data_IF_246290511230
#
_entry.id   IF_246290511230
#
_cell.length_a   1.000
_cell.length_b   1.000
_cell.length_c   1.000
_cell.angle_alpha   90.00
_cell.angle_beta   90.00
_cell.angle_gamma   90.00
#
_symmetry.space_group_name_H-M   'P 1'
#
loop_
_entity.id
_entity.type
_entity.pdbx_description
1 polymer ?
#
# COMPACT_ATOMS: atom_id res chain seq x y z
N UNK A 1 21.98 8.94 -4.56
CA UNK A 1 20.82 8.45 -4.60
C UNK A 1 20.79 7.50 -3.30
N UNK A 2 19.35 7.69 -2.60
CA UNK A 2 19.09 6.95 -1.31
C UNK A 2 18.54 5.82 -2.00
N UNK A 3 18.42 4.40 -1.58
CA UNK A 3 18.32 3.40 -2.23
C UNK A 3 17.17 3.02 -1.66
N UNK A 4 16.16 2.38 -2.89
CA UNK A 4 15.17 2.89 -3.15
C UNK A 4 14.34 1.72 -1.99
N UNK A 5 12.97 2.06 -0.97
CA UNK A 5 12.05 1.09 -0.65
C UNK A 5 11.83 -0.14 -1.44
N UNK A 6 12.03 -0.96 -0.77
CA UNK A 6 10.87 -2.08 -2.04
C UNK A 6 9.63 -2.12 -1.03
N UNK A 7 8.46 -2.56 -1.76
CA UNK A 7 7.28 -2.54 -0.70
C UNK A 7 6.47 -3.94 -1.62
N UNK A 8 5.80 -5.21 -0.44
CA UNK A 8 5.16 -6.02 -0.46
C UNK A 8 3.89 -5.87 0.16
N UNK A 9 3.03 -5.31 -0.84
CA UNK A 9 1.27 -5.03 -0.55
C UNK A 9 0.37 -6.40 -0.31
N UNK A 10 0.23 -7.06 0.68
CA UNK A 10 -0.53 -8.24 0.76
C UNK A 10 -2.27 -7.58 1.16
N UNK A 11 -2.77 -8.13 0.19
CA UNK A 11 -4.61 -7.91 0.36
C UNK A 11 -4.96 -9.12 0.43
N UNK A 12 -5.91 -9.86 1.34
CA UNK A 12 -6.72 -10.70 1.38
C UNK A 12 -8.26 -11.08 0.22
N UNK A 13 -8.06 -11.34 -0.83
CA UNK A 13 -9.71 -11.53 -1.80
C UNK A 13 -11.12 -12.05 -1.42
N UNK A 14 -10.55 -12.73 -0.30
CA UNK A 14 -11.92 -13.13 0.25
C UNK A 14 -12.25 -12.87 1.36
N UNK A 15 -11.48 -11.19 2.15
CA UNK A 15 -11.93 -10.35 2.65
C UNK A 15 -13.56 -9.66 2.45
N UNK A 16 -14.38 -10.08 3.15
CA UNK A 16 -15.78 -9.41 3.38
C UNK A 16 -15.76 -7.64 3.80
N UNK A 17 -16.80 -7.14 2.84
CA UNK A 17 -17.09 -5.45 3.52
C UNK A 17 -16.01 -4.72 2.35
N UNK A 18 -16.41 -3.72 2.37
CA UNK A 18 -16.32 -2.94 1.01
C UNK A 18 -15.56 -1.50 1.55
N UNK A 19 -14.81 -0.52 1.32
CA UNK A 19 -14.11 0.86 1.29
C UNK A 19 -15.06 1.58 0.43
N UNK A 20 -15.25 2.75 0.76
CA UNK A 20 -15.25 4.03 -0.50
C UNK A 20 -14.44 5.04 -0.35
N UNK A 21 -13.68 5.05 -1.38
CA UNK A 21 -12.73 6.20 -1.34
C UNK A 21 -12.10 6.13 -2.94
N UNK A 22 -11.05 7.23 -3.25
CA UNK A 22 -10.65 7.73 -4.36
C UNK A 22 -9.56 6.40 -4.82
N UNK A 23 -9.56 6.17 -5.99
CA UNK A 23 -8.43 5.95 -6.54
C UNK A 23 -6.85 6.35 -6.32
N UNK A 24 -7.04 7.70 -7.43
CA UNK A 24 -6.01 8.65 -7.16
C UNK A 24 -6.54 9.87 -6.62
N UNK A 25 -5.69 10.46 -6.30
CA UNK A 25 -6.11 11.99 -5.36
C UNK A 25 -6.56 12.76 -6.56
N UNK A 26 -7.72 13.40 -6.23
CA UNK A 26 -8.52 14.20 -6.34
C UNK A 26 -9.82 13.29 -7.51
N UNK A 27 -9.55 11.83 -7.98
CA UNK A 27 -10.32 11.07 -8.19
C UNK A 27 -11.66 11.20 -7.57
N UNK A 28 -12.95 10.51 -8.29
CA UNK A 28 -14.05 10.63 -7.85
C UNK A 28 -14.18 8.57 -6.84
N UNK A 29 -14.34 9.22 -5.56
CA UNK A 29 -14.68 8.21 -4.94
C UNK A 29 -15.42 6.77 -5.33
N UNK A 30 -15.07 5.76 -5.05
CA UNK A 30 -15.69 4.46 -5.55
C UNK A 30 -15.43 3.58 -4.39
N UNK A 31 -16.35 2.28 -4.66
CA UNK A 31 -17.12 1.85 -3.07
C UNK A 31 -15.94 0.47 -4.14
N UNK A 32 -14.88 -0.09 -3.35
CA UNK A 32 -13.50 -1.06 -3.35
C UNK A 32 -13.90 -1.84 -2.21
N UNK A 33 -14.30 -3.79 -3.43
CA UNK A 33 -14.10 -4.74 -2.58
C UNK A 33 -12.20 -5.06 -2.21
N UNK A 34 -11.85 -6.38 -1.65
CA UNK A 34 -10.72 -6.45 -1.70
C UNK A 34 -10.15 -7.22 -2.69
N UNK A 35 -10.96 -7.52 -4.03
CA UNK A 35 -10.34 -7.81 -5.19
C UNK A 35 -10.42 -6.43 -5.68
N UNK A 36 -11.17 -5.48 -6.50
CA UNK A 36 -11.13 -3.80 -6.75
C UNK A 36 -9.66 -3.69 -5.85
N UNK A 37 -9.46 -3.66 -4.76
CA UNK A 37 -8.70 -3.14 -3.79
C UNK A 37 -7.29 -3.96 -4.67
N UNK A 38 -7.36 -4.81 -4.58
CA UNK A 38 -5.92 -5.50 -5.29
C UNK A 38 -5.61 -5.10 -6.98
N UNK A 39 -6.29 -5.29 -7.34
CA UNK A 39 -6.44 -5.27 -8.72
C UNK A 39 -6.07 -3.35 -9.12
N UNK A 40 -6.74 -2.79 -8.37
CA UNK A 40 -6.42 -1.00 -8.50
C UNK A 40 -4.90 -0.93 -8.27
N UNK A 41 -5.03 -1.14 -6.96
CA UNK A 41 -2.64 -1.44 -6.70
C UNK A 41 -2.26 -2.03 -7.68
N UNK A 42 -2.69 -2.93 -8.21
CA UNK A 42 -1.75 -3.98 -9.56
C UNK A 42 -1.70 -2.75 -10.85
N UNK A 43 -2.63 -2.20 -11.16
CA UNK A 43 -3.19 -0.89 -12.03
C UNK A 43 -1.80 -0.23 -11.90
N UNK A 44 -2.06 0.82 -10.96
CA UNK A 44 -1.10 2.19 -10.14
C UNK A 44 0.35 1.63 -10.14
N UNK A 45 0.28 0.59 -9.92
CA UNK A 45 2.28 0.10 -9.52
C UNK A 45 2.49 -0.14 -11.12
N UNK A 46 1.75 -0.16 -11.90
CA UNK A 46 2.03 -0.51 -13.74
C UNK A 46 2.16 0.26 -14.20
N UNK A 47 0.74 1.67 -14.38
CA UNK A 47 1.15 2.56 -14.72
C UNK A 47 2.32 3.66 -13.90
N UNK A 48 2.71 3.86 -13.07
CA UNK A 48 3.73 4.41 -12.74
C UNK A 48 5.21 3.56 -12.92
N UNK A 49 5.27 2.59 -12.90
CA UNK A 49 6.39 1.64 -13.20
C UNK A 49 7.49 1.14 -12.09
N UNK A 50 6.33 1.02 -11.29
CA UNK A 50 6.93 0.44 -9.91
C UNK A 50 7.04 -0.56 -9.59
N UNK A 51 6.83 -1.85 -10.35
CA UNK A 51 6.95 -3.24 -10.41
C UNK A 51 8.16 -3.69 -10.08
N UNK A 52 9.52 -3.03 -10.55
CA UNK A 52 10.80 -3.50 -9.77
C UNK A 52 10.79 -3.41 -8.30
N UNK A 53 9.75 -1.91 -7.61
CA UNK A 53 9.98 -1.91 -6.31
C UNK A 53 8.86 -2.31 -5.27
N UNK A 54 7.79 -2.03 -5.87
CA UNK A 54 6.35 -2.55 -5.24
C UNK A 54 5.88 -4.18 -6.11
N UNK A 55 5.22 -4.84 -5.11
CA UNK A 55 4.68 -6.22 -5.31
C UNK A 55 3.03 -5.87 -4.78
N UNK A 56 2.06 -6.38 -4.82
CA UNK A 56 0.63 -6.69 -4.57
C UNK A 56 0.86 -8.34 -4.07
N UNK A 57 0.28 -8.94 -3.49
CA UNK A 57 0.52 -10.25 -3.10
C UNK A 57 -0.73 -10.51 -2.44
N UNK A 58 -1.60 -11.93 -2.51
CA UNK A 58 -2.69 -12.42 -2.49
C UNK A 58 -2.47 -12.82 -0.96
N UNK A 59 -2.35 -12.46 0.49
CA UNK A 59 -2.10 -12.90 1.66
C UNK A 59 -2.70 -12.14 2.78
N UNK A 60 -2.94 -12.93 3.99
CA UNK A 60 -4.18 -12.57 4.99
C UNK A 60 -2.73 -11.24 5.69
N UNK A 61 -3.84 -10.10 5.38
CA UNK A 61 -3.68 -7.96 6.20
C UNK A 61 -3.60 -8.77 7.58
N UNK A 62 -4.22 -9.59 8.27
CA UNK A 62 -4.56 -9.16 9.24
C UNK A 62 -6.03 -8.53 9.61
N UNK A 63 -5.95 -8.54 10.93
CA UNK A 63 -7.92 -7.58 11.10
C UNK A 63 -8.83 -8.69 10.55
N UNK A 64 -9.28 -9.74 10.82
CA UNK A 64 -10.34 -10.59 10.07
C UNK A 64 -11.57 -10.49 11.14
N UNK A 65 -11.68 -9.54 11.83
CA UNK A 65 -12.49 -9.47 13.17
C UNK A 65 -13.69 -8.56 12.76
N UNK A 66 -13.56 -7.78 11.62
CA UNK A 66 -14.51 -7.14 11.12
C UNK A 66 -14.29 -6.86 9.82
N UNK A 67 -15.36 -5.84 9.39
CA UNK A 67 -15.33 -5.86 7.89
C UNK A 67 -14.48 -5.38 7.19
N UNK A 68 -13.33 -5.77 6.23
CA UNK A 68 -12.88 -5.24 5.71
C UNK A 68 -12.94 -4.28 4.57
N UNK A 69 -12.48 -4.19 3.02
CA UNK A 69 -10.40 -4.51 3.00
C UNK A 69 -9.78 -4.12 3.45
N UNK A 70 -8.42 -4.60 4.83
CA UNK A 70 -7.68 -4.82 5.11
C UNK A 70 -6.35 -4.68 4.21
N UNK A 71 -5.52 -3.63 4.28
CA UNK A 71 -4.17 -3.80 3.72
C UNK A 71 -2.93 -4.30 4.53
N UNK A 72 -2.13 -5.24 4.43
CA UNK A 72 -0.99 -4.83 5.03
C UNK A 72 0.54 -4.50 4.08
N UNK A 73 0.99 -3.62 4.50
CA UNK A 73 2.33 -2.81 3.56
C UNK A 73 3.92 -3.65 4.44
N UNK A 74 4.20 -4.18 3.49
CA UNK A 74 5.60 -4.71 4.23
C UNK A 74 6.69 -3.67 3.62
N UNK A 75 7.67 -3.31 4.50
CA UNK A 75 8.62 -2.35 4.19
C UNK A 75 10.00 -3.34 4.00
N UNK A 76 10.61 -3.53 2.87
CA UNK A 76 11.54 -4.23 2.44
C UNK A 76 12.82 -3.67 2.60
N UNK A 77 14.19 -3.59 2.69
CA UNK A 77 15.18 -3.32 2.76
C UNK A 77 15.62 -3.03 0.92
N UNK A 78 16.23 -2.40 0.72
CA UNK A 78 16.26 -2.22 -0.55
C UNK A 78 17.63 -2.97 -1.54
N UNK A 79 17.83 -3.25 -2.05
CA UNK A 79 18.88 -4.44 -2.98
C UNK A 79 19.79 -3.83 -3.08
N UNK A 80 20.90 -4.21 -2.72
CA UNK A 80 22.47 -3.33 -2.37
C UNK A 80 22.66 -4.33 -3.64
N UNK A 81 23.64 -3.83 -4.82
CA UNK A 81 24.34 -4.25 -6.11
C UNK A 81 25.34 -4.82 -5.88
N UNK A 82 25.71 -6.39 -6.08
CA UNK A 82 25.84 -7.32 -6.07
C UNK A 82 25.40 -8.56 -4.78
N UNK A 83 24.24 -8.08 -4.23
CA UNK A 83 23.52 -8.85 -3.41
C UNK A 83 22.61 -9.38 -3.65
N UNK A 84 22.03 -10.71 -3.15
CA UNK A 84 20.85 -11.31 -2.93
C UNK A 84 19.56 -10.48 -2.95
N UNK A 85 18.57 -10.34 -3.58
CA UNK A 85 17.31 -9.62 -2.42
C UNK A 85 17.01 -10.36 -1.55
N UNK A 86 16.66 -9.77 -0.73
CA UNK A 86 16.62 -10.20 0.45
C UNK A 86 15.16 -10.03 0.77
N UNK A 87 14.48 -11.22 1.44
CA UNK A 87 12.86 -10.80 1.79
C UNK A 87 12.53 -10.26 3.46
N UNK A 88 13.13 -10.49 3.93
CA UNK A 88 13.07 -9.84 5.43
C UNK A 88 12.93 -8.12 5.32
N UNK A 89 11.55 -8.26 6.25
CA UNK A 89 10.73 -7.03 6.26
C UNK A 89 11.71 -6.14 7.42
N UNK A 90 12.26 -5.26 7.20
CA UNK A 90 12.47 -3.94 7.99
C UNK A 90 11.45 -3.00 8.91
N UNK A 91 10.55 -3.16 8.50
CA UNK A 91 9.07 -2.85 8.86
C UNK A 91 7.63 -2.82 8.46
N UNK A 92 6.95 -2.82 8.94
CA UNK A 92 5.14 -3.38 8.23
C UNK A 92 4.55 -1.72 8.51
N UNK A 93 3.14 -2.08 8.18
CA UNK A 93 2.27 -1.13 8.39
C UNK A 93 0.80 -2.09 7.81
N UNK A 94 -0.18 -1.54 8.89
CA UNK A 94 -1.29 -2.48 8.41
C UNK A 94 -2.57 -1.29 8.87
N UNK A 95 -3.40 -1.14 7.46
CA UNK A 95 -4.76 -0.29 7.35
C UNK A 95 -5.53 -1.48 7.78
N UNK A 96 -5.69 -1.58 8.98
CA UNK A 96 -6.71 -2.37 9.34
C UNK A 96 -7.99 -2.01 9.79
N UNK A 97 -9.12 -1.65 9.06
CA UNK A 97 -10.55 -0.77 9.39
C UNK A 97 -10.36 0.55 8.77
N UNK A 98 -8.70 1.20 8.42
CA UNK A 98 -8.19 2.27 8.50
C UNK A 98 -8.01 2.79 7.16
N UNK A 99 -8.20 1.90 5.78
CA UNK A 99 -8.18 2.17 4.50
C UNK A 99 -8.92 3.30 4.06
N UNK A 100 -10.28 3.48 4.29
CA UNK A 100 -11.89 4.51 4.38
C UNK A 100 -11.12 6.06 4.72
N UNK A 101 -9.77 5.65 5.39
CA UNK A 101 -9.59 7.35 6.08
C UNK A 101 -8.60 7.47 5.17
N UNK A 102 -7.97 6.86 4.06
CA UNK A 102 -7.39 7.29 3.11
C UNK A 102 -7.58 8.45 2.36
N UNK A 103 -7.50 9.63 1.83
CA UNK A 103 -7.51 10.40 0.66
C UNK A 103 -7.96 9.49 -0.74
N UNK A 104 -6.71 8.78 -1.09
CA UNK A 104 -7.02 7.73 -1.93
C UNK A 104 -6.02 6.49 -1.69
N UNK A 105 -6.34 5.65 -2.98
CA UNK A 105 -5.77 4.25 -2.78
C UNK A 105 -4.25 4.24 -2.60
N UNK A 106 -4.08 4.80 -3.89
CA UNK A 106 -2.95 4.97 -4.29
C UNK A 106 -1.51 6.02 -3.22
N UNK A 107 -2.28 6.80 -2.08
CA UNK A 107 -1.65 6.83 -0.67
C UNK A 107 -0.83 5.86 -0.33
N UNK A 108 -1.44 4.54 -0.38
CA UNK A 108 -1.04 3.12 0.20
C UNK A 108 0.67 2.82 -0.27
N UNK A 109 0.60 3.40 -1.30
CA UNK A 109 1.74 3.59 -2.64
C UNK A 109 2.85 4.45 -1.78
N UNK A 110 2.49 5.27 -2.27
CA UNK A 110 3.32 7.02 -1.75
C UNK A 110 3.41 7.23 -0.77
N UNK A 111 2.81 6.79 0.47
CA UNK A 111 2.88 7.13 1.79
C UNK A 111 3.92 5.95 2.70
N UNK A 112 4.82 4.75 2.21
CA UNK A 112 5.16 3.64 2.34
C UNK A 112 6.66 3.97 1.64
N UNK A 113 6.68 4.41 0.31
CA UNK A 113 7.58 4.47 -0.47
C UNK A 113 8.70 5.73 0.45
N UNK A 114 8.62 6.44 0.24
CA UNK A 114 8.44 7.97 0.80
C UNK A 114 9.29 7.55 2.23
N UNK A 115 10.70 8.29 2.31
CA UNK A 115 11.68 8.10 3.28
C UNK A 115 10.86 8.51 4.91
N UNK A 116 10.95 8.29 5.82
CA UNK A 116 10.31 8.65 7.02
C UNK A 116 9.51 9.81 7.61
N UNK A 117 10.61 10.85 7.24
CA UNK A 117 10.45 12.24 7.19
C UNK A 117 9.92 12.55 6.14
N UNK A 118 9.81 12.58 4.88
CA UNK A 118 9.48 12.58 3.91
C UNK A 118 7.73 12.31 3.71
N UNK A 119 7.35 11.38 4.50
CA UNK A 119 6.18 10.22 4.75
C UNK A 119 5.12 11.52 6.10
N UNK A 120 6.05 11.52 6.92
CA UNK A 120 5.52 12.56 8.07
C UNK A 120 5.25 13.95 7.67
N UNK A 121 5.83 14.38 6.77
CA UNK A 121 5.45 16.04 6.29
C UNK A 121 4.69 15.83 5.31
N UNK A 122 4.11 14.89 4.32
CA UNK A 122 2.72 14.24 3.54
C UNK A 122 2.15 14.68 4.41
N UNK A 123 1.62 13.37 5.65
CA UNK A 123 0.74 13.44 6.41
C UNK A 123 0.28 14.59 6.86
N UNK A 124 1.18 15.32 7.77
CA UNK A 124 0.61 16.42 8.02
C UNK A 124 0.42 17.73 7.23
N UNK A 125 0.77 17.61 6.04
CA UNK A 125 0.57 18.56 4.52
C UNK A 125 -1.49 18.55 4.29
N UNK A 126 -1.91 17.06 4.83
CA UNK A 126 -2.90 16.34 4.72
C UNK A 126 -4.22 16.70 5.67
N UNK A 127 -3.44 16.81 6.99
CA UNK A 127 -4.56 17.34 7.91
C UNK A 127 -4.64 18.90 8.33
N UNK A 128 -4.10 19.46 7.06
CA UNK A 128 -4.44 21.01 7.22
C UNK A 128 -5.31 21.22 6.00
#
# INVERSE_FOLDING_TARGET
>A
MTAARRLEISVCPRERGTVVLPVRRGGRAERLDARRVAAELGRLIAERHLEPVVRVREACAGGCSAAGPNVSVSILAPVVAGERPDSIAIGWKTYVYSLATLDCLAAVIEDNLAPPREAARRRRSRAR
#
